data_IF_327254733025
#
_entry.id   IF_327254733025
#
_cell.length_a   1.000
_cell.length_b   1.000
_cell.length_c   1.000
_cell.angle_alpha   90.00
_cell.angle_beta   90.00
_cell.angle_gamma   90.00
#
_symmetry.space_group_name_H-M   'P 1'
#
loop_
_entity.id
_entity.type
_entity.pdbx_description
1 polymer ?
#
# COMPACT_ATOMS: atom_id res chain seq x y z
N UNK A 1 17.82 19.08 0.47
CA UNK A 1 19.33 18.66 0.65
C UNK A 1 19.32 18.66 -0.82
N UNK A 2 21.05 18.46 -1.00
CA UNK A 2 21.15 18.47 -2.53
C UNK A 2 20.93 18.03 -3.52
N UNK A 3 20.06 16.63 -2.86
CA UNK A 3 19.17 15.80 -4.09
C UNK A 3 17.87 15.96 -4.01
N UNK A 4 17.11 16.85 -3.37
CA UNK A 4 16.00 17.00 -2.97
C UNK A 4 15.84 16.37 -2.02
N UNK A 5 14.44 16.40 -1.21
CA UNK A 5 14.07 15.70 -0.26
C UNK A 5 13.27 14.21 -0.45
N UNK A 6 13.57 13.34 0.48
CA UNK A 6 12.69 11.78 -0.04
C UNK A 6 11.09 12.39 0.62
N UNK A 7 10.17 11.80 -0.09
CA UNK A 7 9.04 12.20 -0.43
C UNK A 7 8.06 10.64 0.53
N UNK A 8 7.52 10.97 1.28
CA UNK A 8 6.88 9.69 2.34
C UNK A 8 5.15 10.02 1.78
N UNK A 9 4.23 8.87 1.19
CA UNK A 9 3.20 8.70 0.48
C UNK A 9 2.73 7.81 1.63
N UNK A 10 1.45 8.53 2.82
CA UNK A 10 0.65 7.94 3.80
C UNK A 10 -0.54 7.71 3.38
N UNK A 11 -0.44 6.25 3.62
CA UNK A 11 -2.13 5.94 3.26
C UNK A 11 -3.30 4.86 4.46
N UNK A 12 -3.76 5.64 4.92
CA UNK A 12 -4.36 5.61 5.84
C UNK A 12 -5.60 4.08 6.07
N UNK A 13 -5.99 3.81 7.24
CA UNK A 13 -6.49 2.92 7.31
C UNK A 13 -8.32 2.89 6.91
N UNK A 14 -9.10 1.74 6.73
CA UNK A 14 -10.63 1.85 6.32
C UNK A 14 -11.42 2.65 7.58
N UNK A 15 -11.70 3.51 7.28
CA UNK A 15 -12.51 4.50 7.40
C UNK A 15 -11.98 6.18 7.71
N UNK A 16 -10.77 5.83 7.58
CA UNK A 16 -9.79 6.69 7.74
C UNK A 16 -9.75 7.92 7.11
N UNK A 17 -8.66 9.07 6.98
CA UNK A 17 -8.69 9.91 5.91
C UNK A 17 -6.65 10.27 5.68
N UNK A 18 -6.50 11.36 5.11
CA UNK A 18 -5.15 11.89 4.73
C UNK A 18 -4.60 12.68 6.17
N UNK A 19 -5.75 13.31 6.70
CA UNK A 19 -5.24 14.61 7.67
C UNK A 19 -5.30 13.36 9.07
N UNK A 20 -5.67 12.42 9.44
CA UNK A 20 -5.32 11.21 10.26
C UNK A 20 -3.91 11.30 10.06
N UNK A 21 -3.57 10.39 9.31
CA UNK A 21 -2.24 9.54 8.63
C UNK A 21 -0.75 10.68 8.98
N UNK A 22 -1.50 11.96 8.00
CA UNK A 22 -0.40 13.19 8.47
C UNK A 22 -0.30 14.00 10.06
N UNK A 23 -1.51 13.92 10.88
CA UNK A 23 -0.88 13.88 12.46
C UNK A 23 -0.17 12.98 12.91
N UNK A 24 -0.43 11.65 12.51
CA UNK A 24 0.52 10.32 13.24
C UNK A 24 1.69 10.32 12.84
N UNK A 25 2.47 11.12 11.39
CA UNK A 25 3.57 10.64 10.88
C UNK A 25 4.13 12.03 10.50
N UNK A 26 3.66 13.33 11.12
CA UNK A 26 4.48 14.63 11.03
C UNK A 26 5.87 14.70 11.67
N UNK A 27 5.47 14.13 12.93
CA UNK A 27 6.29 14.38 13.75
C UNK A 27 7.65 13.46 14.27
N UNK A 28 7.41 12.13 13.17
CA UNK A 28 8.28 11.08 13.10
C UNK A 28 9.13 11.30 11.87
N UNK A 29 8.55 11.80 11.08
CA UNK A 29 9.25 11.41 9.39
C UNK A 29 9.60 13.24 9.16
N UNK A 30 10.27 13.99 10.12
CA UNK A 30 10.65 15.35 10.10
C UNK A 30 11.76 15.64 8.47
N UNK A 31 12.31 14.73 8.61
CA UNK A 31 13.53 15.01 7.46
C UNK A 31 12.95 14.24 5.78
N UNK A 32 11.39 14.48 5.66
CA UNK A 32 10.62 14.13 4.14
C UNK A 32 9.30 15.01 3.94
N UNK A 33 9.21 15.33 2.84
CA UNK A 33 8.01 15.84 2.11
C UNK A 33 6.78 14.23 2.30
N UNK A 34 6.08 15.10 3.08
CA UNK A 34 5.06 14.33 3.64
C UNK A 34 3.66 14.32 2.56
N UNK A 35 3.10 13.42 1.88
CA UNK A 35 1.54 13.37 1.44
C UNK A 35 0.71 12.36 1.42
N UNK A 36 -0.64 12.63 2.07
CA UNK A 36 -1.25 11.92 2.64
C UNK A 36 -2.79 11.74 1.97
N UNK A 37 -3.01 11.00 0.66
CA UNK A 37 -4.41 11.15 0.32
C UNK A 37 -5.56 10.55 1.13
N UNK A 38 -6.44 10.56 0.46
CA UNK A 38 -7.61 10.18 1.20
C UNK A 38 -8.65 9.49 -0.03
N UNK A 39 -8.06 8.29 0.65
CA UNK A 39 -9.48 7.49 -0.28
C UNK A 39 -10.81 7.29 -0.99
N UNK A 40 -11.20 7.10 -1.94
CA UNK A 40 -12.69 7.18 -1.93
C UNK A 40 -13.53 6.10 -0.85
N UNK A 41 -14.61 6.84 -0.70
CA UNK A 41 -15.55 6.44 0.37
C UNK A 41 -14.38 6.30 1.73
N UNK A 42 -13.35 6.66 1.92
CA UNK A 42 -12.24 6.85 3.25
C UNK A 42 -11.65 5.25 3.02
N UNK A 43 -11.28 4.66 2.06
CA UNK A 43 -11.21 3.33 1.74
C UNK A 43 -10.25 2.92 0.46
N UNK A 44 -9.70 2.09 0.44
CA UNK A 44 -8.78 1.39 -0.37
C UNK A 44 -9.33 0.42 -1.03
N UNK A 45 -9.59 0.33 -2.35
CA UNK A 45 -10.04 -0.79 -3.36
C UNK A 45 -8.81 -2.28 -3.25
N UNK A 46 -8.71 -3.31 -2.30
CA UNK A 46 -8.48 -4.04 -2.06
C UNK A 46 -8.52 -5.51 -2.78
N UNK A 47 -10.00 -5.83 -2.36
CA UNK A 47 -11.10 -6.94 -2.53
C UNK A 47 -12.44 -6.49 -2.08
N UNK A 48 -12.71 -6.47 -0.94
CA UNK A 48 -14.36 -6.34 -0.57
C UNK A 48 -14.89 -5.51 -0.04
N UNK A 49 -14.12 -4.34 -0.38
CA UNK A 49 -13.85 -2.91 0.18
C UNK A 49 -15.38 -1.92 -0.42
N UNK A 50 -15.92 -1.04 0.23
CA UNK A 50 -16.92 -0.47 -0.57
C UNK A 50 -16.33 0.73 -1.78
N UNK A 51 -15.21 0.63 -1.58
CA UNK A 51 -14.70 1.79 -2.83
C UNK A 51 -14.09 0.71 -3.82
N UNK A 52 -14.09 1.73 -5.13
CA UNK A 52 -14.03 0.07 -6.11
C UNK A 52 -13.10 1.19 -7.28
N UNK A 53 -12.36 2.21 -6.48
CA UNK A 53 -11.60 3.43 -7.29
C UNK A 53 -10.73 3.15 -7.40
N UNK A 54 -9.53 3.70 -8.84
CA UNK A 54 -8.40 3.56 -9.57
C UNK A 54 -7.60 3.62 -8.54
N UNK A 55 -7.01 2.80 -7.36
CA UNK A 55 -6.06 3.61 -6.69
C UNK A 55 -4.47 2.93 -6.86
N UNK A 56 -4.36 2.18 -7.46
CA UNK A 56 -2.88 2.16 -7.94
C UNK A 56 -2.79 2.87 -9.22
N UNK A 57 -3.54 3.41 -9.97
CA UNK A 57 -3.21 4.18 -10.77
C UNK A 57 -3.05 5.87 -10.57
N UNK A 58 -4.09 6.40 -9.40
CA UNK A 58 -3.86 7.12 -9.09
C UNK A 58 -2.78 7.66 -8.24
N UNK A 59 -2.31 6.26 -7.77
CA UNK A 59 -0.96 6.06 -7.10
C UNK A 59 0.34 6.49 -8.03
N UNK A 60 0.17 6.15 -9.20
CA UNK A 60 1.20 5.90 -9.54
C UNK A 60 1.10 7.45 -10.54
N UNK A 61 0.16 7.84 -10.76
CA UNK A 61 0.07 9.44 -10.92
C UNK A 61 1.07 10.22 -10.60
N UNK A 62 0.30 10.40 -8.87
CA UNK A 62 0.90 10.83 -8.07
C UNK A 62 2.46 10.65 -7.81
N UNK A 63 2.83 9.93 -7.88
CA UNK A 63 4.45 9.50 -7.64
C UNK A 63 5.46 10.19 -9.42
N UNK A 64 4.45 10.16 -10.35
CA UNK A 64 4.95 10.53 -11.66
C UNK A 64 4.86 12.35 -11.29
N UNK A 65 3.79 13.07 -10.81
CA UNK A 65 4.04 14.52 -10.47
C UNK A 65 4.98 14.62 -9.28
N UNK A 66 5.23 14.05 -8.54
CA UNK A 66 6.25 14.25 -7.27
C UNK A 66 7.21 14.16 -7.51
N UNK A 67 8.23 13.05 -8.50
CA UNK A 67 8.97 13.10 -9.60
C UNK A 67 9.63 14.17 -10.33
N UNK A 68 8.38 15.14 -11.09
CA UNK A 68 8.40 16.35 -11.54
C UNK A 68 9.00 17.56 -10.86
N UNK A 69 8.73 17.85 -9.72
CA UNK A 69 9.11 18.69 -8.65
C UNK A 69 11.03 18.75 -8.48
N UNK A 70 11.73 19.59 -8.35
CA UNK A 70 12.77 19.79 -8.60
C UNK A 70 13.55 19.70 -7.07
N UNK A 71 12.65 20.07 -6.08
CA UNK A 71 13.02 19.94 -4.87
C UNK A 71 12.96 18.48 -4.24
N UNK A 72 12.28 17.78 -4.95
CA UNK A 72 12.01 15.89 -4.40
C UNK A 72 12.92 15.41 -5.04
N UNK A 73 13.62 14.18 -4.42
CA UNK A 73 14.52 13.36 -5.06
C UNK A 73 13.52 12.10 -4.95
N UNK A 74 13.55 11.82 -6.82
CA UNK A 74 12.79 11.13 -7.55
C UNK A 74 12.71 9.62 -7.16
N UNK A 75 14.12 9.69 -7.05
CA UNK A 75 14.61 7.67 -6.79
C UNK A 75 14.38 7.49 -5.03
N UNK A 76 13.89 8.55 -3.94
CA UNK A 76 13.37 8.13 -2.62
C UNK A 76 11.87 8.67 -2.67
N UNK A 77 11.06 7.87 -3.15
CA UNK A 77 9.58 7.59 -2.92
C UNK A 77 9.56 6.83 -1.74
N UNK A 78 9.11 6.78 -0.55
CA UNK A 78 7.78 5.68 -0.11
C UNK A 78 7.07 5.74 0.36
N UNK A 79 5.99 5.05 0.52
CA UNK A 79 5.00 4.40 0.75
C UNK A 79 4.81 3.67 2.29
N UNK A 80 4.09 4.17 3.07
CA UNK A 80 3.85 3.91 4.29
C UNK A 80 1.93 3.48 4.26
N UNK A 81 2.18 2.37 4.34
CA UNK A 81 0.11 1.89 5.23
C UNK A 81 -0.13 1.44 6.20
N UNK A 82 -1.35 1.93 6.33
CA UNK A 82 -1.52 1.00 7.52
C UNK A 82 -3.15 0.65 7.59
N UNK A 83 -3.24 -0.77 8.00
CA UNK A 83 -4.53 -1.78 7.73
C UNK A 83 -4.96 -1.83 6.87
N UNK A 84 -6.32 -1.44 6.21
CA UNK A 84 -6.31 -0.93 4.63
C UNK A 84 -5.10 -0.28 3.59
N UNK A 85 -4.90 0.71 4.11
CA UNK A 85 -3.50 1.37 3.50
C UNK A 85 -2.68 0.49 3.26
N UNK A 86 -2.30 -0.62 4.39
CA UNK A 86 -1.09 -1.48 3.96
C UNK A 86 -1.64 -2.53 3.09
N UNK A 87 -2.89 -2.97 3.17
CA UNK A 87 -2.86 -3.63 1.82
C UNK A 87 -2.82 -2.87 0.43
N UNK A 88 -3.08 -1.72 0.38
CA UNK A 88 -2.67 -1.01 -0.85
C UNK A 88 -1.42 -0.78 -1.27
N UNK A 89 -0.32 -0.36 -0.24
CA UNK A 89 0.88 -0.54 -0.13
C UNK A 89 1.87 -2.04 -0.34
N UNK A 90 1.22 -2.99 0.01
CA UNK A 90 1.34 -4.49 -0.80
C UNK A 90 1.16 -4.58 -2.13
N UNK A 91 -0.02 -3.94 -2.58
CA UNK A 91 0.05 -3.87 -4.20
C UNK A 91 1.05 -3.49 -4.92
N UNK A 92 1.03 -2.18 -4.21
CA UNK A 92 2.32 -1.10 -4.92
C UNK A 92 3.41 -1.96 -4.79
N UNK A 93 3.83 -2.18 -3.54
CA UNK A 93 5.41 -3.56 -3.30
C UNK A 93 5.28 -4.78 -5.00
N UNK A 94 3.85 -5.24 -5.23
CA UNK A 94 3.86 -5.72 -5.78
C UNK A 94 3.85 -5.84 -7.76
N UNK A 95 3.32 -4.85 -7.75
CA UNK A 95 2.84 -4.58 -9.48
C UNK A 95 3.54 -2.77 -9.72
N UNK A 96 3.82 -2.11 -8.76
CA UNK A 96 4.40 -0.94 -9.53
C UNK A 96 5.81 -1.33 -9.61
N UNK A 97 5.80 -0.75 -11.34
CA UNK A 97 7.24 -0.60 -12.16
C UNK A 97 7.94 0.19 -11.65
N UNK A 98 7.74 1.50 -10.76
CA UNK A 98 8.23 2.96 -10.81
C UNK A 98 9.70 2.38 -10.26
N UNK A 99 10.58 2.75 -10.34
CA UNK A 99 11.99 2.65 -9.77
C UNK A 99 12.13 3.37 -8.43
N UNK A 100 11.89 4.72 -8.50
CA UNK A 100 11.39 6.04 -7.65
C UNK A 100 10.99 5.54 -6.63
N UNK A 101 10.13 4.56 -6.15
CA UNK A 101 9.42 3.63 -5.46
C UNK A 101 10.87 3.02 -4.62
N UNK A 102 11.27 3.06 -3.60
CA UNK A 102 12.35 2.67 -3.20
C UNK A 102 12.28 1.73 -1.84
N UNK A 103 11.06 2.44 -1.17
CA UNK A 103 10.57 1.63 0.42
C UNK A 103 9.33 1.39 0.66
N UNK A 104 8.33 0.57 0.93
CA UNK A 104 7.41 0.29 0.72
C UNK A 104 7.44 -0.59 2.33
N UNK A 105 6.11 0.18 3.15
CA UNK A 105 6.21 -0.51 4.88
C UNK A 105 4.78 -0.24 5.23
N UNK A 106 4.28 -1.90 5.07
CA UNK A 106 3.09 -2.38 5.60
C UNK A 106 2.50 -2.59 7.12
N UNK A 107 1.82 -1.39 7.57
CA UNK A 107 1.71 -1.38 9.07
C UNK A 107 0.30 -1.92 9.38
N UNK A 108 0.30 -2.75 10.14
CA UNK A 108 -0.84 -3.79 10.61
C UNK A 108 -1.79 -4.27 9.80
N UNK A 109 -0.98 -4.34 8.67
CA UNK A 109 -1.43 -5.71 7.66
C UNK A 109 -0.35 -6.15 7.09
N UNK A 110 -0.06 -7.32 7.12
CA UNK A 110 0.97 -8.35 6.09
C UNK A 110 0.24 -8.92 4.66
N UNK A 111 0.82 -9.91 4.17
CA UNK A 111 0.60 -10.01 2.47
C UNK A 111 -1.21 -10.80 3.02
N UNK A 112 -1.85 -10.38 1.95
CA UNK A 112 -2.89 -11.75 2.37
C UNK A 112 -2.67 -12.83 0.76
N UNK A 113 -3.74 -13.78 1.02
CA UNK A 113 -4.09 -14.66 0.01
C UNK A 113 -4.21 -14.59 -1.07
N UNK A 114 -5.20 -13.57 -1.97
CA UNK A 114 -4.90 -12.86 -2.98
C UNK A 114 -4.12 -12.17 -3.65
N UNK A 115 -3.23 -11.81 -3.01
CA UNK A 115 -1.84 -11.18 -3.10
C UNK A 115 -0.83 -11.86 -3.72
N UNK A 116 -0.47 -13.53 -2.29
CA UNK A 116 0.43 -14.03 -2.81
C UNK A 116 -0.19 -15.61 -2.62
N UNK A 117 -0.32 -16.55 -3.39
CA UNK A 117 -0.54 -17.58 -3.58
C UNK A 117 0.07 -18.45 -4.10
N UNK A 118 -0.19 -20.10 -3.98
CA UNK A 118 0.68 -20.65 -4.98
C UNK A 118 2.11 -20.93 -4.95
N UNK A 119 2.94 -20.07 -3.87
CA UNK A 119 4.12 -19.47 -4.05
C UNK A 119 4.89 -18.20 -4.95
N UNK A 120 4.07 -17.71 -5.26
CA UNK A 120 4.17 -16.74 -6.44
C UNK A 120 3.23 -15.24 -5.82
N UNK A 121 3.33 -14.01 -6.62
CA UNK A 121 2.87 -12.46 -6.29
C UNK A 121 1.66 -12.05 -7.46
N UNK A 122 0.43 -11.99 -6.99
CA UNK A 122 -0.49 -11.87 -8.31
C UNK A 122 -0.77 -10.46 -7.94
N UNK A 123 -1.37 -9.91 -9.15
CA UNK A 123 -2.12 -8.69 -9.29
C UNK A 123 -3.53 -8.98 -9.93
N UNK A 124 -4.87 -7.95 -9.85
CA UNK A 124 -5.63 -8.34 -10.49
C UNK A 124 -5.93 -8.24 -11.97
N UNK A 125 -6.28 -9.07 -12.51
CA UNK A 125 -6.51 -8.77 -14.19
C UNK A 125 -7.43 -8.25 -14.46
N UNK A 126 -8.42 -7.87 -14.03
CA UNK A 126 -9.42 -6.30 -13.93
C UNK A 126 -9.65 -5.85 -13.10
N UNK A 127 -11.13 -5.74 -12.21
CA UNK A 127 -11.56 -5.13 -10.77
C UNK A 127 -11.19 -6.77 -9.73
N UNK A 128 -10.94 -6.10 -8.76
CA UNK A 128 -11.12 -6.83 -7.80
C UNK A 128 -12.46 -7.17 -7.58
N UNK A 129 -12.93 -8.35 -7.32
CA UNK A 129 -14.14 -9.06 -7.45
C UNK A 129 -14.37 -9.76 -6.21
N UNK A 130 -15.14 -9.43 -5.03
CA UNK A 130 -14.84 -9.85 -3.82
C UNK A 130 -15.56 -11.48 -4.13
N UNK A 131 -16.40 -11.47 -4.92
CA UNK A 131 -17.14 -13.29 -5.29
C UNK A 131 -16.33 -13.76 -6.27
N UNK A 132 -14.77 -13.66 -6.99
CA UNK A 132 -14.06 -14.20 -7.49
C UNK A 132 -13.35 -15.41 -6.15
N UNK A 133 -12.86 -16.07 -7.26
CA UNK A 133 -11.63 -16.64 -6.16
C UNK A 133 -10.18 -16.01 -6.37
N UNK A 134 -9.73 -15.73 -5.05
CA UNK A 134 -8.67 -14.66 -4.72
C UNK A 134 -9.18 -13.19 -4.94
N UNK A 135 -10.26 -12.56 -4.77
CA UNK A 135 -10.51 -11.50 -5.47
C UNK A 135 -9.93 -11.02 -7.04
N UNK A 136 -10.23 -11.94 -8.11
CA UNK A 136 -9.24 -11.85 -9.18
C UNK A 136 -8.20 -11.05 -9.41
N UNK A 137 -7.32 -11.81 -8.31
CA UNK A 137 -5.94 -11.61 -8.09
C UNK A 137 -5.29 -13.08 -8.74
N UNK A 138 -5.50 -13.12 -10.56
CA UNK A 138 -4.93 -14.34 -10.78
C UNK A 138 -3.61 -13.67 -12.44
N UNK A 139 -3.19 -12.26 -12.19
CA UNK A 139 -1.84 -12.24 -13.51
C UNK A 139 -0.75 -12.66 -12.30
N UNK A 140 -0.09 -13.26 -12.76
CA UNK A 140 1.27 -13.67 -12.01
C UNK A 140 2.21 -12.39 -12.57
N UNK A 141 2.88 -11.98 -10.83
CA UNK A 141 3.76 -10.77 -11.46
C UNK A 141 4.74 -11.16 -10.83
N UNK A 142 6.38 -10.31 -10.97
CA UNK A 142 7.45 -10.08 -10.17
C UNK A 142 7.39 -8.68 -9.59
N UNK A 143 7.61 -8.67 -7.89
CA UNK A 143 7.90 -7.76 -7.62
C UNK A 143 9.51 -7.33 -8.38
N UNK A 144 9.86 -5.99 -8.12
CA UNK A 144 10.83 -5.27 -8.59
C UNK A 144 12.36 -5.77 -7.15
N UNK A 145 13.04 -6.08 -7.52
CA UNK A 145 13.95 -6.86 -6.36
C UNK A 145 14.58 -5.82 -5.46
N UNK A 146 15.04 -4.51 -6.21
CA UNK A 146 15.74 -3.14 -5.86
C UNK A 146 14.70 -2.62 -4.83
N UNK A 147 13.35 -2.81 -4.60
CA UNK A 147 13.00 -2.22 -3.72
C UNK A 147 12.51 -2.87 -2.58
N UNK A 148 12.57 -2.14 -1.14
CA UNK A 148 12.53 -2.89 -0.30
C UNK A 148 11.29 -2.80 0.61
N UNK A 149 11.28 -3.64 1.27
CA UNK A 149 9.79 -4.05 2.20
C UNK A 149 9.99 -4.02 3.26
N UNK A 150 9.17 -3.58 4.27
CA UNK A 150 8.62 -3.77 5.65
C UNK A 150 7.74 -4.05 6.06
N UNK A 151 7.18 -4.87 7.04
CA UNK A 151 6.12 -5.57 7.41
C UNK A 151 6.15 -5.06 9.12
N UNK A 152 5.43 -4.36 9.80
CA UNK A 152 4.87 -4.17 11.06
C UNK A 152 3.70 -4.66 11.15
N UNK A 153 4.08 -6.07 12.03
CA UNK A 153 2.24 -6.80 12.81
C UNK A 153 2.77 -6.47 13.92
N UNK A 154 1.51 -6.78 14.67
CA UNK A 154 1.65 -6.73 16.31
C UNK A 154 0.88 -8.26 16.46
N UNK A 155 0.94 -9.04 17.52
CA UNK A 155 0.88 -9.89 17.38
C UNK A 155 -0.15 -10.38 18.56
N UNK A 156 -0.82 -9.12 18.95
CA UNK A 156 -1.93 -9.14 19.57
C UNK A 156 -3.08 -7.86 18.91
N UNK A 157 -2.78 -8.03 17.58
CA UNK A 157 -3.80 -7.86 17.03
C UNK A 157 -5.43 -8.46 16.70
N UNK A 158 -6.20 -7.77 16.86
CA UNK A 158 -7.98 -8.58 17.11
C UNK A 158 -8.34 -8.61 15.64
N UNK A 159 -7.84 -8.21 14.95
CA UNK A 159 -8.33 -7.77 13.49
C UNK A 159 -7.95 -8.78 12.47
N UNK A 160 -6.58 -8.31 12.25
CA UNK A 160 -5.25 -9.04 11.76
C UNK A 160 -4.79 -10.38 11.67
N UNK A 161 -4.90 -11.46 12.19
CA UNK A 161 -4.10 -12.63 13.00
C UNK A 161 -2.57 -12.46 12.78
N UNK A 162 -1.46 -11.93 13.39
CA UNK A 162 -0.34 -12.37 13.16
C UNK A 162 0.24 -13.55 12.85
N UNK A 163 -0.02 -14.80 12.94
CA UNK A 163 0.31 -16.05 12.69
C UNK A 163 -0.70 -16.53 11.38
N UNK A 164 -1.22 -15.20 10.28
CA UNK A 164 -2.09 -15.91 9.21
C UNK A 164 -3.64 -16.61 9.63
N UNK A 165 -4.15 -16.74 8.45
CA UNK A 165 -5.40 -17.42 8.67
C UNK A 165 -6.75 -16.11 8.49
N UNK A 166 -7.78 -16.50 8.45
CA UNK A 166 -9.05 -15.66 8.68
C UNK A 166 -9.15 -14.49 9.27
N UNK A 167 -9.00 -13.69 8.61
CA UNK A 167 -9.30 -12.37 9.88
C UNK A 167 -10.83 -12.50 10.07
N UNK A 168 -10.86 -11.24 11.07
CA UNK A 168 -12.53 -10.99 11.30
C UNK A 168 -13.14 -9.97 10.01
N UNK A 169 -12.33 -9.54 9.00
CA UNK A 169 -13.09 -8.70 8.20
C UNK A 169 -13.27 -9.76 6.97
N UNK A 170 -13.16 -11.02 7.08
CA UNK A 170 -13.06 -11.94 6.18
C UNK A 170 -11.78 -12.08 5.23
N UNK A 171 -10.92 -11.74 4.97
CA UNK A 171 -9.88 -11.82 4.28
C UNK A 171 -8.76 -12.67 4.62
N UNK A 172 -7.92 -13.62 4.05
CA UNK A 172 -7.27 -14.27 4.78
C UNK A 172 -5.71 -13.64 4.60
N UNK A 173 -4.93 -13.95 5.80
CA UNK A 173 -3.56 -13.72 5.69
C UNK A 173 -2.71 -14.69 5.35
N UNK A 174 -1.62 -14.50 5.28
CA UNK A 174 0.05 -15.53 5.30
C UNK A 174 0.51 -15.58 6.66
#
# INVERSE_FOLDING_TARGET
PPNGFPVCILLHGNGGNGAGMMNEFMDILECHALVAPTGYLNSWNICAEDSDAPDIEMINDLVNILQAYSNINPNKIRIIGSSNGAGLANNIFIENNNTGIDIVCAIVSHLNEPQYHLGNFYTPSASTDPFSSFCGYDNLVNPLATRKYLSISNDNDPIIPYSGGTSVVGIDFL
#
